data_IF_460873628221
#
_entry.id   IF_460873628221
#
_cell.length_a   1.000
_cell.length_b   1.000
_cell.length_c   1.000
_cell.angle_alpha   90.00
_cell.angle_beta   90.00
_cell.angle_gamma   90.00
#
_symmetry.space_group_name_H-M   'P 1'
#
loop_
_entity.id
_entity.type
_entity.pdbx_description
1 polymer ?
#
# COMPACT_ATOMS: atom_id res chain seq x y z
N UNK A 1 4.30 -3.57 -31.76
CA UNK A 1 4.88 -3.57 -30.45
C UNK A 1 5.45 -2.67 -30.42
N UNK A 2 5.94 -1.98 -29.75
CA UNK A 2 6.77 -0.69 -29.34
C UNK A 2 7.45 -1.31 -28.14
N UNK A 3 8.58 -0.57 -28.44
CA UNK A 3 10.14 -0.69 -27.38
C UNK A 3 10.07 0.43 -26.49
N UNK A 4 10.30 -0.04 -25.05
CA UNK A 4 10.85 1.26 -23.91
C UNK A 4 11.97 1.06 -22.79
N UNK A 5 12.83 1.97 -23.27
CA UNK A 5 13.99 1.87 -22.48
C UNK A 5 14.07 2.94 -21.41
N UNK A 6 14.43 3.05 -20.38
CA UNK A 6 14.42 3.47 -18.71
C UNK A 6 15.95 3.76 -19.13
N UNK A 7 15.80 5.12 -19.14
CA UNK A 7 17.14 6.20 -19.36
C UNK A 7 17.86 5.68 -18.21
N UNK A 8 17.47 6.19 -16.83
CA UNK A 8 18.19 6.29 -15.51
C UNK A 8 19.36 4.76 -15.20
N UNK A 9 18.59 4.07 -16.00
CA UNK A 9 19.21 2.65 -15.09
C UNK A 9 19.45 1.35 -16.52
N UNK A 10 18.97 1.80 -17.96
CA UNK A 10 19.59 1.68 -19.44
C UNK A 10 18.61 0.03 -19.26
N UNK A 11 17.94 -0.41 -18.47
CA UNK A 11 16.77 -1.49 -18.59
C UNK A 11 15.88 -0.91 -19.97
N UNK A 12 15.28 -2.24 -20.71
CA UNK A 12 14.71 -2.51 -22.24
C UNK A 12 13.57 -3.27 -21.44
N UNK A 13 12.28 -3.24 -22.50
CA UNK A 13 11.36 -4.14 -22.54
C UNK A 13 10.30 -3.90 -23.05
N UNK A 14 9.81 -5.00 -24.00
CA UNK A 14 8.50 -4.55 -25.44
C UNK A 14 7.33 -4.31 -24.05
N UNK A 15 6.38 -3.36 -25.26
CA UNK A 15 5.01 -3.27 -24.84
C UNK A 15 4.45 -3.52 -25.95
N UNK A 16 3.16 -4.05 -25.86
CA UNK A 16 2.43 -4.78 -26.61
C UNK A 16 1.25 -3.82 -27.01
N UNK A 17 0.43 -3.94 -28.07
CA UNK A 17 -0.45 -2.83 -28.18
C UNK A 17 -1.55 -2.62 -27.22
N UNK A 18 -1.85 -3.79 -26.58
CA UNK A 18 -3.14 -4.11 -25.83
C UNK A 18 -2.76 -3.61 -24.39
N UNK A 19 -1.50 -3.50 -23.92
CA UNK A 19 -0.27 -2.95 -22.59
C UNK A 19 -0.57 -1.84 -22.04
N UNK A 20 -0.47 -1.42 -21.00
CA UNK A 20 -0.20 -0.32 -20.21
C UNK A 20 1.85 -0.33 -20.04
N UNK A 21 2.55 0.45 -19.94
CA UNK A 21 3.81 0.96 -19.64
C UNK A 21 4.04 -0.08 -18.41
N UNK A 22 3.67 0.50 -17.85
CA UNK A 22 3.71 -0.63 -16.41
C UNK A 22 3.23 -2.08 -16.53
N UNK A 23 2.24 -2.65 -16.76
CA UNK A 23 1.84 -4.36 -17.06
C UNK A 23 3.10 -5.01 -17.98
N UNK A 24 3.43 -4.13 -19.00
CA UNK A 24 4.81 -4.79 -19.60
C UNK A 24 5.95 -5.01 -18.70
N UNK A 25 6.27 -4.02 -17.91
CA UNK A 25 7.60 -3.89 -17.03
C UNK A 25 7.23 -4.71 -15.76
N UNK A 26 5.85 -5.13 -15.23
CA UNK A 26 6.00 -6.46 -14.38
C UNK A 26 5.89 -7.75 -15.04
N UNK A 27 5.54 -7.96 -16.32
CA UNK A 27 5.89 -9.04 -17.13
C UNK A 27 7.46 -9.33 -17.38
N UNK A 28 7.85 -8.09 -17.93
CA UNK A 28 9.39 -8.17 -18.24
C UNK A 28 10.29 -8.44 -16.95
N UNK A 29 9.40 -8.55 -15.44
CA UNK A 29 10.09 -8.60 -14.09
C UNK A 29 10.68 -7.48 -13.95
N UNK A 30 10.51 -5.98 -14.22
CA UNK A 30 10.79 -4.69 -13.91
C UNK A 30 10.17 -3.91 -13.03
N UNK A 31 10.90 -4.04 -12.45
CA UNK A 31 9.73 -3.39 -10.71
C UNK A 31 9.98 -1.96 -10.81
N UNK A 32 8.76 -1.16 -11.74
CA UNK A 32 9.05 0.33 -11.43
C UNK A 32 7.72 0.88 -10.03
N UNK A 33 7.42 2.01 -10.01
CA UNK A 33 6.82 1.92 -8.35
C UNK A 33 5.38 2.16 -9.05
N UNK A 34 3.92 0.96 -8.22
CA UNK A 34 2.92 1.19 -8.69
C UNK A 34 2.10 0.87 -7.00
N UNK A 35 0.53 1.42 -6.93
CA UNK A 35 -0.17 1.11 -6.40
C UNK A 35 -1.48 0.52 -6.19
N UNK A 36 -2.23 1.42 -6.79
CA UNK A 36 -3.68 1.22 -7.11
C UNK A 36 -3.80 0.28 -8.77
N UNK A 37 -2.88 0.76 -9.41
CA UNK A 37 -3.33 -0.08 -10.79
C UNK A 37 -4.09 0.29 -12.14
N UNK A 38 -5.08 1.60 -11.56
CA UNK A 38 -6.41 2.28 -12.04
C UNK A 38 -6.26 3.66 -12.16
N UNK A 39 -5.15 4.27 -12.51
CA UNK A 39 -5.30 6.06 -12.70
C UNK A 39 -5.43 6.59 -11.25
N UNK A 40 -5.54 6.25 -9.84
CA UNK A 40 -6.29 6.62 -8.85
C UNK A 40 -5.11 7.51 -7.62
N UNK A 41 -3.78 6.66 -7.68
CA UNK A 41 -3.22 7.04 -6.46
C UNK A 41 -1.69 7.55 -6.89
N UNK A 42 -1.34 7.69 -7.88
CA UNK A 42 -0.26 8.74 -8.37
C UNK A 42 1.21 8.09 -8.74
N UNK A 43 1.16 6.94 -7.46
CA UNK A 43 2.03 6.26 -7.55
C UNK A 43 2.98 5.54 -8.46
N UNK A 44 2.86 5.34 -9.74
CA UNK A 44 3.30 4.89 -11.35
C UNK A 44 4.02 6.16 -11.79
N UNK A 45 3.63 7.31 -11.50
CA UNK A 45 4.12 8.73 -11.91
C UNK A 45 5.85 8.55 -12.50
N UNK A 46 5.82 8.80 -13.63
CA UNK A 46 6.94 8.69 -14.67
C UNK A 46 6.97 9.89 -15.52
N UNK A 47 8.25 10.14 -16.07
CA UNK A 47 8.57 11.25 -16.76
C UNK A 47 8.86 10.71 -18.74
N UNK A 48 8.10 10.83 -19.37
CA UNK A 48 8.15 10.68 -20.86
C UNK A 48 9.53 11.39 -21.40
N UNK A 49 10.66 11.10 -21.57
CA UNK A 49 11.88 12.22 -22.20
C UNK A 49 11.63 12.02 -23.91
N UNK A 50 10.94 10.79 -24.16
CA UNK A 50 11.16 10.67 -25.85
C UNK A 50 10.02 9.84 -26.18
N UNK A 51 9.04 9.88 -27.01
CA UNK A 51 7.70 9.00 -27.50
C UNK A 51 6.55 9.77 -27.16
N UNK A 52 5.51 9.13 -27.37
CA UNK A 52 3.89 9.37 -27.20
C UNK A 52 3.40 8.05 -26.64
N UNK A 53 2.24 8.63 -25.75
CA UNK A 53 1.19 7.81 -25.10
C UNK A 53 -0.02 7.92 -25.36
N UNK A 54 -0.89 7.36 -25.44
CA UNK A 54 -2.35 7.69 -25.08
C UNK A 54 -2.68 6.83 -23.54
N UNK A 55 -3.49 7.71 -22.83
CA UNK A 55 -3.84 7.70 -21.17
C UNK A 55 -5.11 7.25 -21.46
N UNK A 56 -4.88 5.85 -20.62
CA UNK A 56 -6.32 5.41 -20.00
C UNK A 56 -7.32 6.17 -19.38
N UNK A 57 -8.22 5.97 -19.03
CA UNK A 57 -9.08 7.00 -17.91
C UNK A 57 -8.08 6.98 -16.51
N UNK A 58 -7.97 7.94 -15.66
CA UNK A 58 -7.64 8.31 -14.62
C UNK A 58 -8.30 9.53 -14.15
N UNK A 59 -7.53 9.79 -12.91
CA UNK A 59 -8.18 10.99 -11.81
C UNK A 59 -7.06 12.11 -12.12
N UNK A 60 -7.82 13.44 -11.98
CA UNK A 60 -7.09 14.52 -12.05
C UNK A 60 -5.98 14.84 -11.17
N UNK A 61 -6.32 14.56 -9.91
CA UNK A 61 -5.17 14.31 -8.70
C UNK A 61 -4.41 13.32 -8.96
N UNK A 62 -4.27 12.70 -9.31
CA UNK A 62 -3.18 11.11 -9.41
C UNK A 62 -2.04 11.79 -10.89
N UNK A 63 -2.87 12.66 -11.81
CA UNK A 63 -1.77 13.30 -12.42
C UNK A 63 -2.29 14.38 -12.97
N UNK A 64 -1.83 15.43 -12.37
CA UNK A 64 -2.35 17.17 -12.84
C UNK A 64 -2.21 17.54 -14.30
N UNK A 65 -2.79 18.37 -15.38
CA UNK A 65 -2.89 18.60 -16.25
C UNK A 65 -1.45 19.71 -16.15
N UNK A 66 -0.91 20.30 -15.55
CA UNK A 66 0.56 20.77 -15.15
C UNK A 66 1.70 19.56 -15.35
N UNK A 67 1.56 18.83 -14.82
CA UNK A 67 2.33 17.41 -14.95
C UNK A 67 2.20 17.15 -16.22
N UNK A 68 1.01 16.56 -16.71
CA UNK A 68 1.12 16.27 -17.83
C UNK A 68 1.79 16.94 -18.60
N UNK A 69 1.64 18.10 -19.00
CA UNK A 69 2.30 19.41 -19.70
C UNK A 69 3.73 19.23 -19.68
N UNK A 70 3.99 18.54 -18.80
CA UNK A 70 6.01 18.62 -17.95
C UNK A 70 6.00 17.06 -18.48
N UNK A 71 5.32 16.29 -19.29
CA UNK A 71 5.93 15.05 -19.87
C UNK A 71 5.41 13.78 -18.63
N UNK A 72 5.04 14.22 -17.72
CA UNK A 72 4.64 13.37 -16.58
C UNK A 72 3.74 12.53 -17.05
N UNK A 73 3.44 10.61 -16.70
CA UNK A 73 2.52 10.35 -17.28
C UNK A 73 2.34 9.12 -16.22
N UNK A 74 1.30 8.67 -15.77
CA UNK A 74 1.16 7.28 -15.15
C UNK A 74 0.97 6.46 -15.96
N UNK A 75 2.54 5.64 -15.60
CA UNK A 75 2.59 4.05 -16.19
C UNK A 75 1.45 2.93 -16.11
N UNK A 76 0.49 2.85 -14.83
CA UNK A 76 -0.42 1.86 -14.98
C UNK A 76 -1.49 2.79 -15.79
N UNK A 77 -1.77 3.71 -17.10
CA UNK A 77 -2.78 3.91 -17.63
C UNK A 77 -2.15 4.50 -19.30
N UNK A 78 -0.64 4.40 -19.20
CA UNK A 78 0.14 5.17 -20.31
C UNK A 78 0.35 3.91 -21.32
N UNK A 79 0.03 3.87 -22.72
CA UNK A 79 0.03 2.93 -23.60
C UNK A 79 0.68 3.44 -24.93
N UNK A 80 1.77 3.26 -25.00
CA UNK A 80 2.44 3.55 -25.92
C UNK A 80 1.88 4.00 -27.54
N UNK A 81 2.20 4.80 -27.91
CA UNK A 81 2.14 4.63 -29.65
C UNK A 81 3.13 4.82 -30.84
N UNK A 82 4.28 4.78 -29.53
CA UNK A 82 5.43 4.95 -30.46
C UNK A 82 6.71 4.60 -29.49
N UNK A 83 7.54 4.20 -29.86
CA UNK A 83 8.80 3.38 -28.77
C UNK A 83 8.81 4.89 -27.63
N UNK A 84 9.44 4.55 -26.57
CA UNK A 84 9.20 5.35 -25.32
C UNK A 84 11.05 5.29 -25.06
N UNK A 85 11.14 6.59 -24.18
CA UNK A 85 12.46 6.48 -23.35
C UNK A 85 11.50 7.14 -22.55
N UNK A 86 11.87 6.79 -21.42
CA UNK A 86 11.30 6.91 -20.00
C UNK A 86 12.42 7.16 -18.52
N UNK A 87 12.27 8.55 -17.75
CA UNK A 87 12.42 8.33 -16.60
C UNK A 87 11.91 7.82 -15.41
N UNK A 88 12.22 7.17 -14.34
CA UNK A 88 11.47 6.71 -13.32
C UNK A 88 12.72 6.02 -12.34
N UNK A 89 11.98 5.88 -11.04
CA UNK A 89 12.41 5.32 -10.34
C UNK A 89 11.84 3.98 -10.31
N UNK A 90 12.97 3.58 -10.09
CA UNK A 90 13.23 1.43 -9.86
C UNK A 90 13.34 1.24 -8.45
N UNK A 91 12.68 -0.32 -8.15
CA UNK A 91 12.37 -0.23 -6.74
C UNK A 91 13.38 -1.97 -7.24
N UNK A 92 14.54 -2.27 -6.01
CA UNK A 92 15.11 -3.37 -6.30
C UNK A 92 13.73 -4.39 -4.69
N UNK A 93 13.51 -5.24 -5.86
CA UNK A 93 12.54 -6.84 -5.14
C UNK A 93 13.58 -7.38 -5.49
N UNK A 94 13.21 -8.52 -4.16
CA UNK A 94 13.76 -9.96 -4.35
C UNK A 94 13.31 -10.42 -5.35
N UNK A 95 14.52 -11.10 -6.33
CA UNK A 95 14.39 -11.60 -7.72
C UNK A 95 13.06 -13.25 -7.49
N UNK A 96 12.40 -13.53 -8.51
CA UNK A 96 11.44 -13.80 -8.73
C UNK A 96 10.08 -14.24 -8.31
N UNK A 97 9.97 -13.22 -7.17
CA UNK A 97 8.87 -12.76 -6.99
C UNK A 97 8.20 -12.19 -8.00
N UNK A 98 6.66 -12.75 -8.72
CA UNK A 98 5.75 -12.71 -10.00
C UNK A 98 4.22 -12.18 -9.62
N UNK A 99 3.49 -11.57 -10.02
CA UNK A 99 1.75 -11.91 -9.30
C UNK A 99 1.59 -13.19 -10.23
N UNK A 100 0.76 -14.30 -9.63
CA UNK A 100 -0.10 -15.03 -10.08
C UNK A 100 -1.26 -15.00 -9.66
N UNK A 101 -2.11 -15.77 -10.49
CA UNK A 101 -3.19 -15.96 -10.18
C UNK A 101 -4.03 -17.30 -9.31
N UNK A 102 -4.44 -17.32 -8.27
CA UNK A 102 -4.66 -18.03 -7.23
C UNK A 102 -5.95 -18.08 -6.98
N UNK A 103 -6.82 -19.68 -6.73
CA UNK A 103 -7.81 -19.63 -6.24
C UNK A 103 -7.47 -19.94 -4.57
N UNK A 104 -8.47 -19.23 -3.85
CA UNK A 104 -8.55 -18.75 -2.39
C UNK A 104 -10.15 -19.36 -1.51
N UNK A 105 -9.30 -19.82 -0.44
CA UNK A 105 -11.01 -19.75 0.28
C UNK A 105 -11.04 -19.01 2.02
N UNK A 106 -12.32 -18.35 2.08
CA UNK A 106 -12.28 -18.20 3.20
C UNK A 106 -12.36 -18.90 4.38
N UNK A 107 -11.46 -19.69 5.29
CA UNK A 107 -11.31 -20.17 6.03
C UNK A 107 -11.44 -19.35 7.35
N UNK A 108 -11.03 -18.50 7.61
CA UNK A 108 -11.83 -17.57 9.09
C UNK A 108 -12.54 -15.68 9.05
N UNK A 109 -12.74 -15.74 9.49
CA UNK A 109 -14.42 -14.37 9.56
C UNK A 109 -14.03 -13.70 10.60
N UNK A 110 -13.63 -12.75 11.09
CA UNK A 110 -13.57 -12.24 12.45
C UNK A 110 -14.36 -10.73 12.40
N UNK A 111 -15.02 -10.30 13.04
CA UNK A 111 -15.18 -8.80 12.48
C UNK A 111 -15.03 -8.02 14.34
N UNK A 112 -13.44 -7.20 14.01
CA UNK A 112 -13.09 -6.81 15.23
C UNK A 112 -13.71 -5.11 15.22
N UNK A 113 -14.33 -4.47 14.44
CA UNK A 113 -15.39 -3.34 15.00
C UNK A 113 -16.32 -3.02 14.08
N UNK A 114 -17.19 -2.13 14.44
CA UNK A 114 -18.26 -2.18 13.26
C UNK A 114 -18.14 -2.22 11.97
N UNK A 115 -17.03 -1.24 11.33
CA UNK A 115 -16.60 -1.23 10.15
C UNK A 115 -15.70 -2.00 9.47
N UNK A 116 -14.67 -2.88 10.61
CA UNK A 116 -13.76 -3.65 10.22
C UNK A 116 -14.05 -5.30 10.05
N UNK A 117 -13.76 -5.98 9.36
CA UNK A 117 -13.33 -7.27 8.78
C UNK A 117 -12.34 -8.30 9.10
N UNK A 118 -11.68 -9.23 9.71
CA UNK A 118 -10.54 -9.87 9.72
C UNK A 118 -10.57 -10.88 8.53
N UNK A 119 -10.12 -11.42 7.31
CA UNK A 119 -10.28 -12.90 6.82
C UNK A 119 -8.84 -12.94 7.05
N UNK A 120 -9.33 -14.18 7.37
CA UNK A 120 -7.85 -15.29 6.48
C UNK A 120 -8.28 -16.16 5.42
N UNK A 121 -7.12 -16.00 4.55
CA UNK A 121 -7.42 -17.15 3.16
C UNK A 121 -6.25 -17.91 2.79
N UNK A 122 -7.24 -19.40 2.65
CA UNK A 122 -6.28 -20.54 2.64
C UNK A 122 -6.33 -20.52 1.01
N UNK A 123 -4.90 -20.95 0.96
CA UNK A 123 -4.54 -21.14 0.04
C UNK A 123 -4.69 -22.59 -0.29
N UNK A 124 -4.58 -23.45 -1.90
CA UNK A 124 -4.67 -24.49 -2.31
C UNK A 124 -3.50 -25.53 -1.29
N UNK A 125 -3.22 -26.42 -0.64
CA UNK A 125 -2.33 -27.23 0.12
C UNK A 125 -1.06 -26.95 -0.94
N UNK A 126 -1.04 -27.28 -1.92
CA UNK A 126 0.14 -27.26 -3.07
C UNK A 126 0.75 -26.07 -3.68
N UNK A 127 0.06 -25.04 -2.59
CA UNK A 127 0.56 -23.20 -3.48
C UNK A 127 0.93 -23.08 -2.12
N UNK A 128 2.19 -22.18 -2.24
CA UNK A 128 2.75 -21.22 -1.73
C UNK A 128 2.91 -19.52 -2.09
N UNK A 129 2.20 -18.42 -1.09
CA UNK A 129 2.18 -17.30 -1.76
C UNK A 129 4.01 -16.79 -1.21
N UNK A 130 4.63 -16.38 -1.64
CA UNK A 130 6.16 -15.34 -1.73
C UNK A 130 5.31 -13.97 -1.79
N UNK A 131 5.79 -13.28 -0.78
CA UNK A 131 5.47 -11.99 -0.70
C UNK A 131 6.56 -10.67 -0.40
N UNK A 132 6.57 -10.14 -0.08
CA UNK A 132 7.28 -8.68 0.69
C UNK A 132 6.16 -8.19 1.68
N UNK A 133 6.64 -8.11 2.79
CA UNK A 133 5.66 -7.22 4.20
C UNK A 133 5.29 -6.12 3.64
N UNK A 134 3.86 -6.17 3.50
CA UNK A 134 3.35 -4.73 3.06
C UNK A 134 2.66 -4.79 1.58
N UNK A 135 3.07 -6.08 0.91
CA UNK A 135 1.96 -6.33 -0.51
C UNK A 135 0.58 -6.15 -0.29
N UNK A 136 0.21 -6.41 -1.38
CA UNK A 136 -1.71 -6.50 -1.53
C UNK A 136 -2.02 -7.53 -2.23
N UNK A 137 -3.14 -8.02 -2.58
CA UNK A 137 -3.51 -8.95 -3.38
C UNK A 137 -5.11 -8.17 -3.69
N UNK A 138 -5.66 -8.53 -5.16
CA UNK A 138 -6.42 -7.81 -5.84
C UNK A 138 -7.16 -9.19 -6.09
N UNK A 139 -8.56 -9.24 -5.21
CA UNK A 139 -10.02 -9.87 -5.82
C UNK A 139 -10.39 -9.94 -7.28
N UNK A 140 -10.22 -11.24 -8.24
CA UNK A 140 -10.94 -10.94 -9.24
C UNK A 140 -12.43 -11.55 -9.17
N UNK A 141 -13.17 -10.56 -9.47
CA UNK A 141 -14.53 -10.44 -9.26
C UNK A 141 -15.12 -11.09 -10.33
N UNK A 142 -16.65 -11.47 -10.35
CA UNK A 142 -17.28 -12.33 -11.84
C UNK A 142 -17.54 -11.34 -12.98
N UNK A 143 -17.94 -9.87 -12.04
CA UNK A 143 -18.47 -8.74 -13.28
C UNK A 143 -17.02 -8.36 -13.94
N UNK A 144 -15.75 -8.62 -13.90
CA UNK A 144 -14.50 -8.00 -14.11
C UNK A 144 -13.61 -7.27 -13.76
N UNK A 145 -14.53 -6.30 -12.12
CA UNK A 145 -13.84 -5.62 -11.20
C UNK A 145 -13.19 -6.62 -10.68
N UNK A 146 -12.06 -5.43 -9.91
CA UNK A 146 -11.15 -5.93 -9.20
C UNK A 146 -11.04 -5.43 -7.80
N UNK A 147 -10.14 -5.77 -6.43
CA UNK A 147 -10.50 -4.81 -5.35
C UNK A 147 -9.35 -5.17 -4.98
N UNK A 148 -8.28 -4.44 -4.50
CA UNK A 148 -6.87 -4.68 -3.82
C UNK A 148 -7.43 -4.59 -2.02
N UNK A 149 -6.50 -4.96 -1.53
CA UNK A 149 -5.96 -5.20 -0.24
C UNK A 149 -5.06 -5.64 0.01
N UNK A 150 -4.72 -4.55 1.39
CA UNK A 150 -3.34 -4.80 1.97
C UNK A 150 -3.05 -6.44 2.78
N UNK A 151 -1.80 -7.24 2.36
CA UNK A 151 -2.07 -8.22 3.19
C UNK A 151 -1.18 -7.94 4.74
N UNK A 152 -2.14 -8.33 5.52
CA UNK A 152 -2.06 -7.73 6.69
C UNK A 152 -1.12 -9.12 8.09
N UNK A 153 -0.61 -10.10 7.79
CA UNK A 153 0.07 -11.36 8.24
C UNK A 153 1.34 -11.30 7.82
N UNK A 154 2.71 -11.74 8.51
CA UNK A 154 4.06 -11.08 7.88
C UNK A 154 4.18 -12.58 6.97
N UNK A 155 5.37 -12.41 6.24
CA UNK A 155 5.40 -13.43 4.90
C UNK A 155 6.20 -14.86 5.65
N UNK A 156 6.11 -15.09 6.41
CA UNK A 156 6.98 -16.58 6.90
C UNK A 156 5.83 -17.05 7.71
N UNK A 157 4.82 -16.49 7.67
CA UNK A 157 3.02 -17.17 8.31
C UNK A 157 2.54 -17.97 7.00
N UNK A 158 2.67 -19.13 7.20
CA UNK A 158 2.67 -19.75 5.65
C UNK A 158 1.20 -20.26 5.55
N UNK A 159 0.48 -20.86 4.36
CA UNK A 159 -0.44 -21.15 4.27
C UNK A 159 -1.79 -20.40 4.24
N UNK A 160 -1.52 -18.99 4.67
CA UNK A 160 -3.22 -18.21 4.48
C UNK A 160 -2.36 -16.38 4.41
N UNK A 161 -3.53 -15.81 4.23
CA UNK A 161 -3.58 -14.95 3.74
C UNK A 161 -4.47 -14.04 4.87
N UNK A 162 -4.14 -12.64 5.27
CA UNK A 162 -4.82 -12.18 6.36
C UNK A 162 -5.25 -10.41 5.51
N UNK A 163 -6.12 -10.88 5.73
CA UNK A 163 -6.63 -9.29 5.24
C UNK A 163 -7.31 -8.48 6.05
N UNK A 164 -7.24 -6.95 6.06
CA UNK A 164 -8.38 -6.36 6.99
C UNK A 164 -9.01 -5.55 6.22
N UNK A 165 -10.27 -5.41 6.08
CA UNK A 165 -11.73 -4.90 5.11
C UNK A 165 -12.26 -4.06 5.58
N UNK A 166 -12.54 -3.44 5.27
CA UNK A 166 -13.39 -1.84 6.12
C UNK A 166 -14.54 -1.83 5.20
N UNK A 167 -15.22 -2.11 5.73
CA UNK A 167 -17.23 -1.69 5.26
C UNK A 167 -16.82 -0.60 4.68
N UNK A 168 -17.20 -0.30 3.32
CA UNK A 168 -17.68 0.94 2.61
C UNK A 168 -19.23 1.42 2.65
N UNK A 169 -19.83 2.22 2.71
CA UNK A 169 -21.03 2.10 2.75
C UNK A 169 -21.61 2.43 1.28
N UNK A 170 -22.11 1.46 0.77
CA UNK A 170 -22.50 1.55 -0.67
C UNK A 170 -21.18 0.59 -1.82
N UNK A 171 -20.67 -0.31 -0.79
CA UNK A 171 -19.63 -1.08 -1.13
C UNK A 171 -19.95 -1.86 -1.74
N UNK A 172 -20.31 -2.40 -2.88
CA UNK A 172 -21.05 -4.11 -3.42
C UNK A 172 -20.02 -5.46 -2.32
N UNK A 173 -18.95 -4.96 -2.99
CA UNK A 173 -17.92 -6.18 -2.61
C UNK A 173 -17.69 -5.89 -0.32
N UNK A 174 -17.36 -5.12 -0.39
CA UNK A 174 -17.54 -5.32 1.15
C UNK A 174 -18.44 -5.58 2.04
N UNK A 175 -19.68 -4.92 1.44
CA UNK A 175 -21.18 -5.33 1.93
C UNK A 175 -21.07 -6.76 1.88
N UNK A 176 -20.72 -7.54 0.68
CA UNK A 176 -20.78 -8.72 0.91
C UNK A 176 -20.09 -9.45 1.67
N UNK A 177 -19.06 -9.07 1.72
CA UNK A 177 -18.31 -9.74 2.73
C UNK A 177 -18.55 -9.66 3.94
N UNK A 178 -19.23 -8.57 4.95
CA UNK A 178 -19.89 -8.53 6.07
C UNK A 178 -20.80 -8.74 6.05
N UNK A 179 -21.76 -9.36 5.17
CA UNK A 179 -23.53 -9.76 5.10
C UNK A 179 -23.74 -10.82 4.67
N UNK A 180 -23.04 -11.42 3.40
CA UNK A 180 -23.70 -12.21 2.46
C UNK A 180 -22.55 -13.58 2.75
N UNK A 181 -20.95 -13.48 2.66
CA UNK A 181 -19.62 -13.95 2.26
C UNK A 181 -19.77 -15.33 3.66
N UNK A 182 -20.07 -16.10 3.36
CA UNK A 182 -19.76 -17.35 4.68
C UNK A 182 -18.55 -17.83 4.14
N UNK A 183 -17.88 -18.23 5.73
CA UNK A 183 -16.59 -18.96 5.77
C UNK A 183 -16.61 -20.44 4.85
N UNK A 184 -15.58 -20.90 4.03
CA UNK A 184 -15.62 -21.73 3.13
C UNK A 184 -16.05 -21.02 1.62
N UNK A 185 -16.62 -20.03 1.00
CA UNK A 185 -16.41 -19.04 0.00
C UNK A 185 -15.06 -19.69 -0.65
N UNK A 186 -15.29 -19.64 -1.99
CA UNK A 186 -14.34 -19.62 -3.13
C UNK A 186 -14.20 -18.20 -4.00
N UNK A 187 -13.02 -17.79 -4.00
CA UNK A 187 -12.66 -17.02 -4.37
C UNK A 187 -11.16 -16.98 -5.70
N UNK A 188 -11.29 -15.37 -6.18
CA UNK A 188 -9.72 -15.94 -7.02
C UNK A 188 -9.11 -14.32 -6.68
N UNK A 189 -7.65 -14.34 -6.37
CA UNK A 189 -7.31 -13.11 -6.35
C UNK A 189 -5.89 -13.70 -7.48
N UNK A 190 -5.25 -12.21 -7.53
CA UNK A 190 -4.10 -12.29 -8.07
C UNK A 190 -2.52 -11.78 -7.37
N UNK A 191 -1.88 -12.13 -6.72
CA UNK A 191 -1.09 -11.75 -6.05
C UNK A 191 0.14 -12.10 -5.91
N UNK A 192 1.76 -11.74 -5.78
CA UNK A 192 1.73 -10.33 -4.92
C UNK A 192 1.65 -9.43 -5.37
N UNK A 193 1.23 -7.83 -5.36
CA UNK A 193 0.89 -7.00 -5.82
C UNK A 193 1.82 -5.74 -4.77
N UNK A 194 1.89 -4.99 -5.72
CA UNK A 194 2.40 -3.18 -5.21
C UNK A 194 3.99 -3.33 -4.98
N UNK A 195 4.33 -2.14 -4.83
CA UNK A 195 5.60 -1.27 -4.68
C UNK A 195 5.81 -1.07 -3.07
N UNK A 196 4.91 -1.10 -1.99
CA UNK A 196 4.61 -0.77 -1.02
C UNK A 196 5.21 -2.04 -0.37
N UNK A 197 6.19 -1.96 0.34
CA UNK A 197 6.72 -3.09 1.38
C UNK A 197 8.20 -2.94 2.68
N UNK A 198 8.31 -3.30 3.33
CA UNK A 198 9.52 -2.57 4.18
C UNK A 198 10.60 -2.63 3.82
N UNK A 199 11.56 -2.24 3.61
CA UNK A 199 12.64 -1.64 2.91
C UNK A 199 13.84 -1.95 3.67
N UNK A 200 14.34 -3.73 3.63
CA UNK A 200 15.22 -4.61 5.00
C UNK A 200 16.35 -3.96 4.97
N UNK A 201 16.73 -3.41 3.94
CA UNK A 201 18.69 -2.88 3.45
C UNK A 201 18.53 -1.60 4.02
N UNK A 202 18.08 -1.08 4.31
CA UNK A 202 18.43 0.21 4.89
C UNK A 202 17.93 0.45 6.68
N UNK A 203 19.06 0.76 7.24
CA UNK A 203 19.14 1.42 8.49
C UNK A 203 18.93 2.50 8.90
N UNK A 204 17.98 3.52 8.50
CA UNK A 204 17.42 4.06 9.17
C UNK A 204 16.41 3.90 9.89
N UNK A 205 16.23 4.73 11.04
CA UNK A 205 15.14 4.41 12.10
C UNK A 205 13.73 5.01 10.91
N UNK A 206 12.46 4.21 10.91
CA UNK A 206 11.34 4.18 10.43
C UNK A 206 10.37 4.65 11.31
N UNK A 207 9.80 5.67 10.43
CA UNK A 207 8.22 6.25 10.81
C UNK A 207 7.13 5.45 10.08
N UNK A 208 5.99 4.90 10.60
CA UNK A 208 4.92 3.93 10.34
C UNK A 208 4.01 4.88 10.33
N UNK A 209 3.49 5.45 9.71
CA UNK A 209 1.92 6.36 9.63
C UNK A 209 0.39 5.33 9.12
N UNK A 210 -0.05 5.04 9.74
CA UNK A 210 -1.57 3.91 9.99
C UNK A 210 -2.88 4.52 10.00
N UNK A 211 -3.65 5.12 8.79
CA UNK A 211 -5.09 5.23 8.96
C UNK A 211 -5.71 4.13 8.61
N UNK A 212 -6.92 3.64 9.83
CA UNK A 212 -7.94 2.49 9.85
C UNK A 212 -7.06 1.54 9.22
N UNK A 213 -7.55 1.11 8.06
CA UNK A 213 -7.26 -0.48 7.64
C UNK A 213 -5.89 -0.30 7.32
N UNK A 214 -5.24 1.03 6.81
CA UNK A 214 -3.91 1.15 6.52
C UNK A 214 -2.94 0.57 7.70
N UNK A 215 -3.92 0.19 8.56
CA UNK A 215 -2.70 -0.46 9.89
C UNK A 215 -2.33 -1.99 9.01
N UNK A 216 -3.41 -2.54 8.30
CA UNK A 216 -3.31 -4.07 7.52
C UNK A 216 -1.32 -4.20 7.25
N UNK A 217 -0.85 -3.56 6.29
CA UNK A 217 0.05 -3.84 5.81
C UNK A 217 1.40 -3.96 6.68
N UNK A 218 1.14 -2.45 7.51
CA UNK A 218 2.29 -2.05 8.77
C UNK A 218 2.18 -3.34 9.98
N UNK A 219 1.09 -3.72 9.89
CA UNK A 219 0.86 -4.84 10.79
C UNK A 219 2.10 -5.87 10.42
N UNK A 220 1.45 -6.21 8.97
CA UNK A 220 2.66 -7.28 8.24
C UNK A 220 4.22 -6.92 8.32
N UNK A 221 4.36 -5.75 8.38
CA UNK A 221 5.75 -5.41 8.33
C UNK A 221 6.55 -5.26 9.82
N UNK A 222 5.52 -5.10 10.62
CA UNK A 222 6.24 -4.83 12.12
C UNK A 222 6.55 -6.50 12.53
N UNK A 223 5.34 -7.54 11.91
CA UNK A 223 5.27 -8.62 12.43
C UNK A 223 6.52 -9.71 12.23
N UNK A 224 7.06 -9.03 10.39
CA UNK A 224 8.29 -9.96 9.97
C UNK A 224 9.28 -8.86 10.28
N UNK A 225 9.38 -7.44 11.14
CA UNK A 225 10.09 -6.98 11.68
C UNK A 225 10.96 -7.83 13.08
N UNK A 226 9.77 -8.04 13.82
CA UNK A 226 9.92 -9.08 15.13
C UNK A 226 10.44 -10.54 14.68
N UNK A 227 10.46 -11.25 13.93
CA UNK A 227 10.60 -12.73 13.49
C UNK A 227 12.11 -12.48 12.91
N UNK A 228 12.44 -11.59 12.02
CA UNK A 228 14.00 -11.54 11.24
C UNK A 228 14.38 -10.49 12.80
N UNK A 229 14.44 -10.49 13.80
CA UNK A 229 14.71 -9.53 14.33
C UNK A 229 15.78 -8.31 13.88
N UNK A 230 14.95 -7.25 12.99
CA UNK A 230 15.06 -6.58 12.21
C UNK A 230 15.14 -5.36 13.73
N UNK A 231 16.17 -5.27 13.97
CA UNK A 231 16.31 -4.13 15.52
C UNK A 231 16.48 -2.34 15.42
N UNK A 232 15.51 -1.94 13.92
CA UNK A 232 15.54 -0.57 13.84
C UNK A 232 14.68 -0.04 14.78
N UNK A 233 15.09 1.38 14.85
CA UNK A 233 13.53 2.16 15.75
C UNK A 233 12.41 2.00 14.61
N UNK A 234 11.50 1.83 15.48
CA UNK A 234 10.18 2.17 14.96
C UNK A 234 9.41 3.02 15.58
N UNK A 235 8.49 4.39 14.91
CA UNK A 235 7.81 4.98 15.48
C UNK A 235 6.48 4.76 14.94
N UNK A 236 5.44 4.19 15.20
CA UNK A 236 4.12 3.65 15.39
C UNK A 236 3.00 4.84 15.20
N UNK A 237 2.73 5.67 14.51
CA UNK A 237 1.49 6.43 15.03
C UNK A 237 0.80 6.03 13.78
N UNK A 238 -0.63 5.80 14.82
CA UNK A 238 -1.84 5.54 14.41
C UNK A 238 -3.13 6.21 14.10
N UNK A 239 -3.54 6.65 12.97
CA UNK A 239 -4.48 7.65 13.19
C UNK A 239 -6.25 6.84 12.97
N UNK A 240 -6.87 7.41 14.05
CA UNK A 240 -8.61 7.05 14.20
C UNK A 240 -9.29 8.43 14.53
N UNK A 241 -10.22 8.27 14.35
CA UNK A 241 -11.74 9.31 14.86
C UNK A 241 -11.20 9.44 16.01
N UNK A 242 -11.96 8.00 16.85
CA UNK A 242 -12.05 7.54 17.83
C UNK A 242 -11.14 6.47 18.32
N UNK A 243 -11.21 6.51 19.44
CA UNK A 243 -10.52 5.21 20.26
C UNK A 243 -11.01 4.18 19.80
N UNK A 244 -12.01 4.00 19.66
CA UNK A 244 -12.86 2.96 19.20
C UNK A 244 -12.37 2.43 17.38
N UNK A 245 -11.96 3.25 16.75
CA UNK A 245 -11.78 3.18 15.76
C UNK A 245 -10.40 2.29 15.63
N UNK A 246 -9.21 2.42 16.51
CA UNK A 246 -8.46 1.34 16.76
C UNK A 246 -8.14 0.44 17.15
N UNK A 247 -9.10 -0.46 16.15
CA UNK A 247 -8.84 -1.83 16.49
C UNK A 247 -7.55 -2.78 16.69
N UNK A 248 -7.60 -4.11 17.21
CA UNK A 248 -6.14 -4.34 17.55
C UNK A 248 -5.03 -3.68 18.66
N UNK A 249 -5.71 -2.52 19.11
CA UNK A 249 -4.93 -1.36 20.03
C UNK A 249 -4.13 -2.58 21.29
N UNK A 250 -4.58 -3.26 21.87
CA UNK A 250 -3.91 -4.30 22.59
C UNK A 250 -2.51 -4.79 22.13
N UNK A 251 -2.79 -4.87 20.64
CA UNK A 251 -1.54 -5.70 19.91
C UNK A 251 -0.37 -4.75 19.84
N UNK A 252 -0.31 -3.70 19.77
CA UNK A 252 0.59 -2.64 19.48
C UNK A 252 1.00 -2.18 20.36
N UNK A 253 -0.15 -2.15 21.70
CA UNK A 253 0.50 -1.94 23.21
C UNK A 253 1.62 -3.17 23.64
N UNK A 254 1.29 -4.30 23.07
CA UNK A 254 2.28 -5.28 23.55
C UNK A 254 3.39 -5.32 23.02
N UNK A 255 3.66 -4.75 21.12
CA UNK A 255 4.40 -4.20 20.81
C UNK A 255 5.46 -3.20 21.59
N UNK A 256 5.01 -2.60 22.19
CA UNK A 256 5.53 -0.92 22.57
C UNK A 256 5.92 -1.51 23.52
N UNK A 257 5.03 -2.71 24.53
CA UNK A 257 5.83 -3.11 25.97
C UNK A 257 6.80 -4.00 25.83
N UNK A 258 6.81 -5.00 24.78
CA UNK A 258 8.04 -6.12 24.62
C UNK A 258 9.02 -5.94 23.68
N UNK A 259 9.22 -5.03 22.81
CA UNK A 259 10.15 -4.44 22.06
C UNK A 259 10.83 -3.32 22.14
N UNK A 260 12.01 -3.07 22.99
CA UNK A 260 11.98 -1.75 22.89
C UNK A 260 12.89 -0.67 21.81
N UNK A 261 12.55 -1.40 20.67
CA UNK A 261 12.81 -0.16 19.50
C UNK A 261 11.54 -0.02 18.67
N UNK A 262 10.05 -0.20 19.38
CA UNK A 262 9.10 0.13 18.95
C UNK A 262 8.01 1.31 19.66
N UNK A 263 8.31 1.97 19.79
CA UNK A 263 7.22 3.07 20.17
C UNK A 263 5.77 3.62 19.13
N UNK A 264 5.07 3.03 20.31
CA UNK A 264 3.59 3.25 19.85
C UNK A 264 2.93 4.80 20.20
N UNK A 265 2.39 5.15 18.99
CA UNK A 265 1.94 6.57 19.52
C UNK A 265 0.19 6.87 18.87
N UNK A 266 -0.97 6.28 19.66
CA UNK A 266 -2.21 6.34 18.77
C UNK A 266 -2.28 7.80 18.80
N UNK A 267 -3.13 8.40 18.06
CA UNK A 267 -4.03 9.87 17.38
C UNK A 267 -5.28 9.73 17.17
N UNK A 268 -6.17 10.42 17.82
CA UNK A 268 -7.66 10.19 17.55
C UNK A 268 -7.82 11.70 17.06
N UNK A 269 -8.46 12.47 16.39
CA UNK A 269 -8.74 13.31 15.62
C UNK A 269 -10.45 13.79 15.89
N UNK A 270 -11.44 12.75 16.33
CA UNK A 270 -12.70 13.45 16.93
C UNK A 270 -13.22 13.54 18.03
N UNK A 271 -12.50 13.50 18.71
CA UNK A 271 -12.44 13.18 20.47
C UNK A 271 -12.96 14.66 21.21
N UNK A 272 -13.99 14.19 21.70
CA UNK A 272 -15.02 15.72 22.80
C UNK A 272 -14.07 15.40 24.00
N UNK A 273 -14.08 16.36 24.96
CA UNK A 273 -13.59 16.24 26.13
C UNK A 273 -14.77 15.86 27.14
N UNK A 274 -15.56 14.72 26.70
CA UNK A 274 -15.99 14.03 27.75
C UNK A 274 -15.57 12.83 27.14
N UNK A 275 -15.03 12.05 26.13
CA UNK A 275 -14.52 10.84 26.00
C UNK A 275 -13.66 10.34 27.11
N UNK A 276 -13.27 8.83 26.99
CA UNK A 276 -12.14 9.18 28.55
C UNK A 276 -10.53 8.81 28.01
N UNK A 277 -10.63 9.47 26.87
CA UNK A 277 -9.34 9.46 26.00
C UNK A 277 -8.50 10.16 26.45
N UNK A 278 -7.00 9.81 27.09
CA UNK A 278 -6.01 10.80 27.61
C UNK A 278 -4.59 10.24 26.95
N UNK A 279 -4.62 10.09 25.90
CA UNK A 279 -3.49 9.45 24.55
C UNK A 279 -3.95 11.13 24.03
N UNK A 280 -2.74 11.44 22.80
CA UNK A 280 -3.22 11.86 21.92
C UNK A 280 -3.94 12.38 21.18
N UNK A 281 -4.20 13.89 20.90
CA UNK A 281 -5.52 14.20 19.91
C UNK A 281 -4.91 15.45 18.64
N UNK A 282 -5.65 15.01 17.78
CA UNK A 282 -4.96 15.53 16.49
C UNK A 282 -4.93 15.32 15.18
N UNK A 283 -4.29 15.79 14.06
CA UNK A 283 -4.24 15.24 12.89
C UNK A 283 -2.42 13.88 13.18
N UNK A 284 -2.93 12.53 13.05
CA UNK A 284 -1.60 12.10 13.12
C UNK A 284 -0.57 12.00 12.33
N UNK A 285 -0.39 13.27 11.34
CA UNK A 285 0.57 13.80 10.52
C UNK A 285 1.73 14.98 11.23
N UNK A 286 0.63 15.71 12.12
CA UNK A 286 0.59 16.55 12.85
C UNK A 286 1.90 16.46 13.91
N UNK A 287 1.09 14.74 14.57
CA UNK A 287 1.37 14.21 15.61
C UNK A 287 3.08 14.09 15.61
N UNK A 288 3.13 13.39 14.15
CA UNK A 288 5.00 13.07 13.61
C UNK A 288 5.63 14.69 13.30
N UNK A 289 5.25 15.21 13.24
CA UNK A 289 6.01 16.68 12.91
C UNK A 289 6.24 17.39 14.21
N UNK A 290 5.53 17.21 15.29
CA UNK A 290 5.91 17.29 16.68
C UNK A 290 6.95 17.26 17.15
N UNK A 291 6.61 15.70 17.01
CA UNK A 291 7.79 14.78 17.78
C UNK A 291 9.24 14.53 16.64
N UNK A 292 9.19 15.17 15.56
CA UNK A 292 10.76 15.17 14.42
C UNK A 292 10.24 16.64 14.60
N UNK A 293 11.40 17.16 14.65
CA UNK A 293 11.49 18.44 14.33
C UNK A 293 12.31 18.75 12.73
N UNK A 294 13.32 17.33 12.26
CA UNK A 294 13.87 16.96 11.09
C UNK A 294 14.01 15.49 10.66
N UNK A 295 13.19 15.12 9.58
CA UNK A 295 12.53 14.39 9.38
C UNK A 295 13.97 13.76 8.18
N UNK A 296 15.51 14.44 7.73
CA UNK A 296 16.16 13.66 6.90
C UNK A 296 16.49 12.63 6.98
N UNK A 297 16.85 12.17 8.24
CA UNK A 297 17.34 11.04 8.68
C UNK A 297 16.28 9.27 8.78
N UNK A 298 15.42 9.56 8.15
CA UNK A 298 14.22 8.60 8.58
C UNK A 298 13.57 8.41 7.26
N UNK A 299 13.34 6.79 7.37
CA UNK A 299 12.53 6.23 6.43
C UNK A 299 11.13 6.19 6.37
N UNK A 300 10.17 6.92 6.03
CA UNK A 300 8.73 6.62 6.27
C UNK A 300 7.97 6.15 5.63
N UNK A 301 6.75 5.01 6.11
CA UNK A 301 5.85 4.32 5.55
C UNK A 301 4.25 5.03 5.83
N UNK A 302 3.49 5.32 4.91
CA UNK A 302 2.36 6.18 5.57
C UNK A 302 1.17 5.18 4.31
N UNK A 303 0.09 4.59 5.41
CA UNK A 303 -0.97 3.38 4.88
C UNK A 303 -2.61 4.32 5.05
N UNK A 304 -3.50 4.32 4.16
CA UNK A 304 -4.99 4.95 5.20
C UNK A 304 -5.21 5.67 3.87
N UNK A 305 -5.93 6.52 4.09
CA UNK A 305 -6.65 7.95 3.38
C UNK A 305 -6.21 8.51 2.33
N UNK A 306 -6.41 8.61 1.18
CA UNK A 306 -5.50 9.69 0.36
C UNK A 306 -5.14 10.92 0.82
N UNK A 307 -6.27 11.81 1.18
CA UNK A 307 -5.76 13.02 1.73
C UNK A 307 -4.93 12.70 3.17
N UNK A 308 -5.03 11.89 3.76
CA UNK A 308 -4.31 11.61 4.80
C UNK A 308 -2.75 11.72 4.15
N UNK A 309 -2.35 10.51 2.86
CA UNK A 309 -1.41 10.39 2.59
C UNK A 309 -0.46 11.60 1.99
N UNK A 310 -1.40 12.08 1.10
CA UNK A 310 -0.94 13.44 0.48
C UNK A 310 -0.40 14.61 1.12
N UNK A 311 -1.02 14.98 2.49
CA UNK A 311 -1.15 15.87 3.55
C UNK A 311 0.81 15.74 4.34
N UNK A 312 0.55 14.04 4.61
CA UNK A 312 1.79 13.67 5.12
C UNK A 312 2.84 13.69 4.38
N UNK A 313 2.66 13.68 2.87
CA UNK A 313 4.26 13.61 1.79
C UNK A 313 4.36 15.20 1.79
N UNK A 314 3.34 16.45 1.24
CA UNK A 314 3.89 17.62 1.31
C UNK A 314 4.09 17.66 2.82
N UNK A 315 4.18 17.62 4.10
CA UNK A 315 4.27 18.33 5.30
C UNK A 315 5.63 17.51 5.46
N UNK A 316 5.62 16.28 5.17
CA UNK A 316 7.12 15.70 5.74
C UNK A 316 8.47 15.64 4.47
N UNK A 317 7.89 16.38 3.34
CA UNK A 317 8.92 16.47 2.72
C UNK A 317 9.61 18.06 2.83
N UNK A 318 8.12 18.85 3.32
CA UNK A 318 8.98 20.35 3.56
C UNK A 318 9.63 20.33 5.16
N UNK A 319 9.76 19.04 5.64
CA UNK A 319 10.23 18.80 6.91
C UNK A 319 11.87 18.42 7.01
N UNK A 320 11.74 17.92 5.28
CA UNK A 320 13.18 17.41 5.29
C UNK A 320 13.37 16.08 4.81
N UNK A 321 12.24 15.45 4.83
CA UNK A 321 12.28 14.16 4.11
C UNK A 321 12.70 14.18 3.21
N UNK A 322 13.75 12.96 2.83
CA UNK A 322 14.22 12.92 1.18
C UNK A 322 12.59 12.27 0.29
N UNK A 323 12.09 12.53 -0.40
CA UNK A 323 11.28 12.19 -1.19
C UNK A 323 11.16 10.90 -1.48
N UNK A 324 12.66 10.11 -1.98
CA UNK A 324 12.97 8.65 -2.00
C UNK A 324 12.76 7.83 -1.01
N UNK A 325 12.77 8.45 0.18
CA UNK A 325 12.39 7.37 1.84
C UNK A 325 11.16 7.89 2.00
N UNK A 326 10.16 8.35 1.33
CA UNK A 326 8.94 7.99 0.93
C UNK A 326 8.16 7.29 0.96
N UNK A 327 7.18 6.74 1.27
CA UNK A 327 6.41 5.36 0.92
C UNK A 327 5.36 5.23 1.32
N UNK A 328 4.30 5.15 0.26
CA UNK A 328 3.09 5.23 0.77
C UNK A 328 1.98 3.83 -0.09
N UNK A 329 1.15 3.53 0.66
CA UNK A 329 0.01 2.87 0.15
C UNK A 329 -1.97 3.97 0.21
N UNK A 330 -1.94 4.40 -0.53
CA UNK A 330 -3.13 5.31 -0.68
C UNK A 330 -4.35 4.96 -1.23
N UNK A 331 -5.32 4.65 -0.01
CA UNK A 331 -6.75 3.29 -0.30
C UNK A 331 -7.51 4.23 -1.22
N UNK A 332 -7.08 4.54 -2.19
CA UNK A 332 -8.21 5.02 -3.15
C UNK A 332 -9.29 4.54 -3.88
N UNK A 333 -10.41 4.65 -3.93
CA UNK A 333 -11.55 4.37 -4.47
C UNK A 333 -11.55 3.83 -5.90
N UNK A 334 -11.68 2.13 -6.45
CA UNK A 334 -11.93 1.47 -7.39
C UNK A 334 -12.99 2.55 -8.46
N UNK A 335 -12.53 2.91 -9.66
CA UNK A 335 -13.37 3.64 -10.50
C UNK A 335 -14.91 2.81 -10.52
N UNK A 336 -15.95 3.64 -10.13
CA UNK A 336 -17.60 2.86 -10.73
C UNK A 336 -17.65 1.85 -11.44
#
# INVERSE_FOLDING_TARGET
MNHVLIENSGHTFDVRPSQTVLEAAIEAGINLPYGCRNGACGACKGKILTGKVMHDDYQGSALTDAELSAGMALFCCARPLEDLVIECRQIDMVQGIKPRILPVRIQHKEQLSDDVMVLHLQLPGTEQLTFMAGQYIEFLLKDGRRRAFSIANAPHEKGFIELHIRKIAGGHFTEQVFNEMPVKTILRIEAPLGSFFLREQNEKPIIMVAGGTGFAPVKGMIEHMIFNQINRPVYLYRGARQAADLYMDDLCQRWAQFMPNIQYIPVISDGNNGDNWDGRRGLVHQAVLEDHADLSGFEVYVCGAPGMVDIAKQTFVAQGLPEEEFYSDAFTFAPK
#
